data_IF_719870306189
#
_entry.id   IF_719870306189
#
_cell.length_a   1.000
_cell.length_b   1.000
_cell.length_c   1.000
_cell.angle_alpha   90.00
_cell.angle_beta   90.00
_cell.angle_gamma   90.00
#
_symmetry.space_group_name_H-M   'P 1'
#
loop_
_entity.id
_entity.type
_entity.pdbx_description
1 polymer ?
#
# COMPACT_ATOMS: atom_id res chain seq x y z
N UNK A 1 -9.95 1.37 12.10
CA UNK A 1 -9.81 0.22 13.05
C UNK A 1 -9.39 -0.60 12.66
N UNK A 2 -8.67 -1.59 13.79
CA UNK A 2 -7.56 -2.53 13.37
C UNK A 2 -7.94 -3.60 14.39
N UNK A 3 -8.91 -4.55 13.88
CA UNK A 3 -9.06 -6.33 14.98
C UNK A 3 -8.77 -7.11 13.75
N UNK A 4 -8.14 -7.76 15.50
CA UNK A 4 -7.33 -9.30 14.91
C UNK A 4 -6.08 -9.44 13.90
N UNK A 5 -5.57 -7.78 13.91
CA UNK A 5 -4.52 -7.71 12.24
C UNK A 5 -5.10 -7.59 11.22
N UNK A 6 -6.14 -7.52 11.03
CA UNK A 6 -6.89 -7.15 9.91
C UNK A 6 -7.51 -5.68 9.72
N UNK A 7 -7.64 -4.85 8.76
CA UNK A 7 -7.88 -3.27 8.62
C UNK A 7 -9.06 -3.13 8.65
N UNK A 8 -10.02 -2.32 9.27
CA UNK A 8 -11.65 -2.17 8.94
C UNK A 8 -11.58 -0.48 8.76
N UNK A 9 -12.59 -0.24 8.06
CA UNK A 9 -13.08 0.70 7.49
C UNK A 9 -14.25 0.75 6.61
N UNK A 10 -15.09 2.17 7.29
CA UNK A 10 -16.30 2.41 6.63
C UNK A 10 -16.42 2.61 5.28
N UNK A 11 -17.01 2.50 4.48
CA UNK A 11 -17.38 2.52 2.72
C UNK A 11 -17.08 3.89 2.41
N UNK A 12 -17.20 4.89 2.82
CA UNK A 12 -17.02 6.62 2.71
C UNK A 12 -15.44 6.52 3.20
N UNK A 13 -14.86 6.18 4.06
CA UNK A 13 -13.47 6.13 4.69
C UNK A 13 -12.77 5.38 3.65
N UNK A 14 -13.32 3.96 2.92
CA UNK A 14 -12.59 3.81 1.76
C UNK A 14 -12.52 4.25 1.04
N UNK A 15 -13.73 4.86 0.27
CA UNK A 15 -13.22 5.94 -1.03
C UNK A 15 -12.77 7.03 -0.80
N UNK A 16 -13.34 8.01 0.17
CA UNK A 16 -12.67 9.11 0.57
C UNK A 16 -10.95 8.88 0.64
N UNK A 17 -10.44 7.77 0.75
CA UNK A 17 -8.83 7.72 1.29
C UNK A 17 -8.41 8.04 2.70
N UNK A 18 -9.43 8.26 3.83
CA UNK A 18 -9.25 8.22 5.02
C UNK A 18 -9.39 6.93 5.94
N UNK A 19 -9.34 5.77 5.66
CA UNK A 19 -9.50 4.56 5.68
C UNK A 19 -8.72 4.31 7.12
N UNK A 20 -7.22 4.75 7.29
CA UNK A 20 -6.10 4.68 8.05
C UNK A 20 -6.68 5.41 9.86
N UNK A 21 -7.99 6.80 9.42
CA UNK A 21 -8.33 7.20 10.61
C UNK A 21 -9.90 6.61 10.76
N UNK A 22 -10.37 5.91 10.37
CA UNK A 22 -12.04 5.48 10.17
C UNK A 22 -12.11 5.08 11.84
N UNK A 23 -13.09 5.84 12.34
CA UNK A 23 -13.63 5.68 13.86
C UNK A 23 -15.12 5.55 13.84
N UNK A 24 -15.59 5.52 12.67
CA UNK A 24 -17.17 5.54 12.69
C UNK A 24 -17.60 3.94 13.72
N UNK A 25 -18.59 4.39 14.11
CA UNK A 25 -19.17 2.84 14.76
C UNK A 25 -20.65 2.58 14.45
N UNK A 26 -21.19 3.74 13.96
CA UNK A 26 -22.46 3.53 13.40
C UNK A 26 -22.42 3.23 12.15
N UNK A 27 -21.48 3.01 10.80
CA UNK A 27 -21.41 2.55 10.04
C UNK A 27 -20.92 1.21 9.28
N UNK A 28 -21.11 0.83 8.55
CA UNK A 28 -20.81 -1.03 8.26
C UNK A 28 -19.20 -0.92 8.27
N UNK A 29 -18.55 -1.44 8.46
CA UNK A 29 -17.39 -1.50 8.39
C UNK A 29 -16.67 -2.79 7.70
N UNK A 30 -15.71 -2.42 6.77
CA UNK A 30 -15.20 -3.86 5.90
C UNK A 30 -14.00 -3.91 6.03
N UNK A 31 -13.66 -4.75 5.79
CA UNK A 31 -12.04 -5.31 5.91
C UNK A 31 -11.85 -5.03 4.67
N UNK A 32 -10.38 -4.56 4.97
CA UNK A 32 -9.26 -3.87 3.70
C UNK A 32 -8.24 -4.47 3.99
N UNK A 33 -7.82 -5.27 2.43
CA UNK A 33 -6.86 -5.83 2.30
C UNK A 33 -5.58 -4.67 2.32
N UNK A 34 -4.85 -5.75 2.57
CA UNK A 34 -3.14 -4.75 2.31
C UNK A 34 -3.07 -4.00 0.79
N UNK A 35 -3.05 -2.74 1.38
CA UNK A 35 -2.99 -1.51 0.08
C UNK A 35 -1.24 -1.76 -0.57
N UNK A 36 -0.84 -2.42 -1.90
CA UNK A 36 0.20 -2.35 -2.29
C UNK A 36 0.67 -2.71 -3.76
N UNK A 37 0.91 -1.13 -4.39
CA UNK A 37 1.31 -2.02 -6.14
C UNK A 37 2.37 -2.93 -5.83
N UNK A 38 2.27 -4.00 -7.00
CA UNK A 38 2.94 -4.72 -6.91
C UNK A 38 4.26 -3.87 -7.39
N UNK A 39 5.58 -4.78 -6.58
CA UNK A 39 6.66 -3.51 -7.49
C UNK A 39 6.94 -3.52 -8.85
N UNK A 40 7.07 -2.71 -9.12
CA UNK A 40 7.60 -2.12 -10.65
C UNK A 40 9.02 -2.31 -11.30
N UNK A 41 9.84 -2.32 -9.92
CA UNK A 41 11.30 -2.49 -10.49
C UNK A 41 12.39 -3.46 -9.75
N UNK A 42 13.19 -4.23 -10.62
CA UNK A 42 14.00 -5.45 -9.55
C UNK A 42 14.56 -5.03 -8.27
N UNK A 43 15.05 -5.56 -7.57
CA UNK A 43 15.45 -5.52 -6.24
C UNK A 43 16.74 -4.67 -6.64
N UNK A 44 17.36 -5.08 -7.73
CA UNK A 44 19.14 -4.07 -7.72
C UNK A 44 18.76 -2.75 -8.15
N UNK A 45 17.69 -2.15 -8.70
CA UNK A 45 16.92 -1.06 -9.80
C UNK A 45 16.95 -0.11 -8.18
N UNK A 46 15.88 -0.82 -7.45
CA UNK A 46 15.62 -0.62 -6.10
C UNK A 46 16.33 0.25 -5.46
N UNK A 47 17.35 -0.93 -4.96
CA UNK A 47 18.61 -0.62 -4.20
C UNK A 47 19.69 0.73 -4.72
N UNK A 48 19.62 0.38 -6.06
CA UNK A 48 20.45 1.82 -6.41
C UNK A 48 19.86 3.22 -6.02
N UNK A 49 18.33 2.89 -6.31
CA UNK A 49 17.78 4.49 -5.37
C UNK A 49 17.70 4.71 -4.44
N UNK A 50 17.85 3.50 -3.56
CA UNK A 50 18.35 4.07 -2.13
C UNK A 50 19.70 4.24 -1.57
N UNK A 51 20.46 3.42 -2.25
CA UNK A 51 21.85 3.94 -2.51
C UNK A 51 22.67 4.73 -2.56
N UNK A 52 22.49 5.36 -3.76
CA UNK A 52 22.89 5.90 -4.84
C UNK A 52 22.06 7.05 -5.21
N UNK A 53 20.89 7.24 -4.40
CA UNK A 53 19.76 8.50 -5.29
C UNK A 53 19.48 8.37 -6.57
N UNK A 54 19.74 7.20 -7.42
CA UNK A 54 19.70 7.65 -8.78
C UNK A 54 18.32 6.57 -9.24
N UNK A 55 18.16 7.88 -10.49
CA UNK A 55 16.44 7.54 -10.57
C UNK A 55 15.92 7.23 -12.05
N UNK A 56 16.56 6.11 -12.38
CA UNK A 56 16.54 5.97 -13.85
C UNK A 56 15.18 4.83 -13.88
N UNK A 57 14.77 4.36 -15.16
CA UNK A 57 13.34 3.60 -15.17
C UNK A 57 14.12 2.51 -15.42
N UNK A 58 13.70 1.25 -14.77
CA UNK A 58 14.00 0.02 -14.93
C UNK A 58 13.62 -0.58 -15.89
N UNK A 59 14.39 -1.54 -16.74
CA UNK A 59 14.02 -1.37 -18.04
C UNK A 59 14.57 -3.25 -18.10
N UNK A 60 14.94 -4.09 -16.54
CA UNK A 60 15.35 -5.06 -16.81
C UNK A 60 14.35 -6.31 -16.64
N UNK A 61 14.66 -6.92 -17.93
CA UNK A 61 13.76 -8.26 -18.42
C UNK A 61 13.11 -9.48 -17.40
N UNK A 62 13.80 -9.48 -16.71
CA UNK A 62 13.98 -10.44 -14.93
C UNK A 62 13.85 -9.72 -13.52
N UNK A 63 12.69 -9.82 -13.07
CA UNK A 63 12.15 -9.14 -11.73
C UNK A 63 12.31 -10.31 -10.73
N UNK A 64 13.63 -10.61 -10.91
CA UNK A 64 14.15 -11.74 -9.70
C UNK A 64 14.50 -10.67 -8.19
#
# INVERSE_FOLDING_TARGET
MLINGIKFACNTCVKGHRSSNCNHIERPLFEIRKKGRPVTQCSFCRDLRKTRQIHIKCSCTDKS
#
